data_IF_352811663403
#
_entry.id   IF_352811663403
#
_cell.length_a   1.000
_cell.length_b   1.000
_cell.length_c   1.000
_cell.angle_alpha   90.00
_cell.angle_beta   90.00
_cell.angle_gamma   90.00
#
_symmetry.space_group_name_H-M   'P 1'
#
loop_
_entity.id
_entity.type
_entity.pdbx_description
1 polymer ?
#
# COMPACT_ATOMS: atom_id res chain seq x y z
N UNK A 1 4.07 4.65 -11.87
CA UNK A 1 4.16 5.38 -11.03
C UNK A 1 2.65 6.45 -10.32
N UNK A 2 2.84 6.95 -8.94
CA UNK A 2 1.56 7.44 -8.93
C UNK A 2 2.33 8.67 -8.56
N UNK A 3 1.57 10.07 -8.23
CA UNK A 3 1.62 11.52 -8.10
C UNK A 3 1.02 11.31 -6.83
N UNK A 4 1.77 12.53 -5.71
CA UNK A 4 1.42 12.72 -4.60
C UNK A 4 -0.43 12.88 -4.53
N UNK A 5 -0.74 13.87 -5.55
CA UNK A 5 -2.08 14.37 -5.66
C UNK A 5 -3.00 13.05 -5.93
N UNK A 6 -2.90 12.28 -6.04
CA UNK A 6 -3.55 10.66 -6.53
C UNK A 6 -3.75 9.75 -5.35
N UNK A 7 -2.72 10.03 -4.35
CA UNK A 7 -2.71 9.06 -2.58
C UNK A 7 -3.42 10.05 -1.79
N UNK A 8 -5.13 9.70 -2.11
CA UNK A 8 -6.47 10.19 -1.51
C UNK A 8 -6.70 8.86 -0.38
N UNK A 9 -6.05 7.91 -0.91
CA UNK A 9 -7.09 6.75 0.10
C UNK A 9 -5.75 5.77 0.75
N UNK A 10 -6.07 5.18 1.67
CA UNK A 10 -5.10 4.57 2.01
C UNK A 10 -4.20 3.64 1.55
N UNK A 11 -4.91 2.87 0.82
CA UNK A 11 -4.13 2.18 -0.23
C UNK A 11 -3.08 2.37 -1.35
N UNK A 12 -3.84 4.01 -1.53
CA UNK A 12 -3.06 4.51 -2.65
C UNK A 12 -1.75 5.76 -1.99
N UNK A 13 -2.20 5.90 -1.01
CA UNK A 13 -0.66 6.63 -0.16
C UNK A 13 0.37 5.65 0.22
N UNK A 14 -0.24 3.59 0.33
CA UNK A 14 0.54 2.98 0.29
C UNK A 14 1.59 2.51 -0.53
N UNK A 15 0.75 2.88 -1.85
CA UNK A 15 1.54 2.62 -3.28
C UNK A 15 2.38 4.08 -3.43
N UNK A 16 2.01 5.21 -2.70
CA UNK A 16 3.26 6.12 -3.41
C UNK A 16 4.49 5.82 -2.01
N UNK A 17 3.99 5.27 -0.58
CA UNK A 17 5.69 5.14 0.07
C UNK A 17 6.38 4.04 -0.77
N UNK A 18 5.34 2.80 -0.98
CA UNK A 18 5.78 2.24 -1.52
C UNK A 18 7.52 2.53 -2.61
N UNK A 19 6.52 3.09 -3.92
CA UNK A 19 7.41 4.05 -5.10
C UNK A 19 8.70 4.58 -4.36
N UNK A 20 8.24 5.55 -3.32
CA UNK A 20 9.71 6.39 -2.71
C UNK A 20 10.85 5.36 -2.03
N UNK A 21 9.96 4.28 -1.46
CA UNK A 21 10.93 3.23 -1.05
C UNK A 21 12.01 2.17 -2.13
N UNK A 22 11.11 2.79 -3.36
CA UNK A 22 11.92 2.22 -4.60
C UNK A 22 13.10 3.01 -5.04
N UNK A 23 13.03 4.49 -4.78
CA UNK A 23 13.28 5.62 -5.10
C UNK A 23 14.74 6.25 -4.47
N UNK A 24 14.43 5.80 -3.59
CA UNK A 24 15.59 6.56 -2.15
C UNK A 24 16.30 5.70 -1.61
N UNK A 25 17.82 6.12 -1.59
CA UNK A 25 18.73 5.35 -1.02
C UNK A 25 18.86 4.82 0.28
N UNK A 26 17.84 5.80 1.25
CA UNK A 26 17.52 5.79 2.94
C UNK A 26 16.00 5.82 3.33
N UNK A 27 14.94 5.06 2.71
CA UNK A 27 13.57 5.37 2.92
C UNK A 27 13.32 4.93 4.12
N UNK A 28 13.89 5.81 5.37
CA UNK A 28 13.31 5.31 6.85
C UNK A 28 11.72 6.09 7.10
N UNK A 29 11.85 7.35 6.62
CA UNK A 29 10.21 7.69 6.66
C UNK A 29 9.26 7.46 6.16
N UNK A 30 9.62 6.82 4.74
CA UNK A 30 8.32 6.04 4.20
C UNK A 30 8.11 4.51 4.52
N UNK A 31 9.20 3.85 5.40
CA UNK A 31 8.85 2.33 6.05
C UNK A 31 8.00 2.88 7.45
N UNK A 32 8.19 3.75 8.49
CA UNK A 32 7.35 4.02 8.92
C UNK A 32 6.05 4.46 8.74
N UNK A 33 5.94 5.80 7.11
CA UNK A 33 4.67 5.36 6.99
C UNK A 33 3.79 4.41 6.74
N UNK A 34 4.38 3.18 5.69
CA UNK A 34 4.17 2.12 5.57
C UNK A 34 3.51 1.33 6.79
N UNK A 35 4.07 1.60 8.02
CA UNK A 35 3.49 0.60 9.14
C UNK A 35 2.35 1.36 9.73
N UNK A 36 1.98 2.93 9.29
CA UNK A 36 0.90 3.74 10.08
C UNK A 36 -0.01 3.08 9.24
N UNK A 37 0.12 2.97 7.57
CA UNK A 37 -0.71 3.66 6.49
C UNK A 37 -1.57 1.62 6.97
N UNK A 38 -0.39 1.02 7.22
CA UNK A 38 -1.24 -0.89 7.49
C UNK A 38 -1.70 -1.13 8.50
N UNK A 39 -1.62 -0.32 9.14
CA UNK A 39 -3.18 -0.37 10.41
C UNK A 39 -4.47 0.10 10.15
N UNK A 40 -4.01 1.15 9.31
CA UNK A 40 -5.34 2.34 9.04
C UNK A 40 -5.78 1.30 7.68
N UNK A 41 -5.42 0.66 6.90
CA UNK A 41 -6.43 -0.36 6.09
C UNK A 41 -6.66 -1.59 6.85
N UNK A 42 -5.49 -1.90 7.84
CA UNK A 42 -6.49 -3.49 8.20
C UNK A 42 -7.82 -2.65 9.35
N UNK A 43 -8.10 -1.57 9.93
CA UNK A 43 -8.61 -0.99 10.17
C UNK A 43 -10.26 -0.65 9.44
N UNK A 44 -9.68 -0.23 8.75
CA UNK A 44 -10.93 -0.21 7.51
C UNK A 44 -11.32 -1.28 6.61
N UNK A 45 -10.19 -2.36 6.20
CA UNK A 45 -10.54 -3.47 5.02
C UNK A 45 -9.62 -5.04 6.02
N UNK A 46 -9.87 -5.18 7.26
CA UNK A 46 -9.48 -6.16 7.65
C UNK A 46 -9.12 -7.57 6.76
N UNK A 47 -10.47 -7.97 6.33
CA UNK A 47 -9.49 -8.74 4.60
C UNK A 47 -8.30 -8.64 3.79
N UNK A 48 -8.01 -7.13 4.11
CA UNK A 48 -6.09 -6.96 3.60
C UNK A 48 -5.05 -7.45 4.11
N UNK A 49 -5.28 -7.79 5.44
CA UNK A 49 -4.71 -8.92 6.06
C UNK A 49 -2.98 -10.07 5.24
N UNK A 50 -3.82 -10.84 4.29
CA UNK A 50 -2.90 -11.49 3.74
C UNK A 50 -1.90 -10.69 2.91
N UNK A 51 -2.41 -9.72 2.32
CA UNK A 51 -2.00 -8.37 1.39
C UNK A 51 -0.97 -7.47 1.74
N UNK A 52 -0.94 -7.13 3.22
CA UNK A 52 -0.46 -6.61 3.92
C UNK A 52 1.14 -7.29 4.53
N UNK A 53 0.34 -8.85 4.90
CA UNK A 53 1.59 -9.43 5.44
C UNK A 53 2.74 -9.49 4.56
N UNK A 54 2.50 -9.87 3.22
CA UNK A 54 3.13 -10.00 2.01
C UNK A 54 4.03 -8.91 1.86
N UNK A 55 3.47 -7.48 1.97
CA UNK A 55 3.94 -6.28 1.22
C UNK A 55 5.30 -6.57 2.34
N UNK A 56 4.87 -6.62 3.67
CA UNK A 56 5.71 -6.08 4.85
C UNK A 56 7.04 -7.28 4.77
N UNK A 57 6.77 -8.36 4.39
CA UNK A 57 7.71 -9.60 4.06
C UNK A 57 8.18 -9.36 2.82
N UNK A 58 7.99 -9.23 1.78
CA UNK A 58 9.01 -8.86 0.13
C UNK A 58 9.80 -7.33 0.96
N UNK A 59 9.59 -6.62 1.80
CA UNK A 59 10.41 -5.52 2.15
C UNK A 59 11.53 -5.91 3.00
N UNK A 60 11.10 -6.46 4.09
CA UNK A 60 12.49 -6.97 4.87
C UNK A 60 13.17 -8.47 4.05
N UNK A 61 12.81 -9.19 2.97
CA UNK A 61 13.56 -9.18 1.92
C UNK A 61 14.15 -8.32 0.80
N UNK A 62 13.98 -6.93 0.74
CA UNK A 62 14.26 -6.03 0.47
C UNK A 62 14.29 -5.70 -1.29
N UNK A 63 12.96 -6.79 -1.14
CA UNK A 63 12.37 -7.12 -2.78
C UNK A 63 11.17 -5.87 -2.86
N UNK A 64 11.68 -4.31 -2.69
CA UNK A 64 10.84 -3.26 -2.91
C UNK A 64 9.99 -3.27 -4.17
N UNK A 65 10.66 -3.55 -5.49
CA UNK A 65 9.81 -4.01 -6.64
C UNK A 65 8.89 -4.33 -6.73
N UNK A 66 9.07 -5.01 -6.04
CA UNK A 66 7.89 -6.91 -6.15
C UNK A 66 6.49 -6.13 -5.25
N UNK A 67 7.30 -5.68 -3.95
CA UNK A 67 6.05 -5.33 -3.02
C UNK A 67 5.71 -3.65 -3.60
N UNK A 68 6.17 -3.13 -4.40
CA UNK A 68 5.33 -1.85 -4.99
C UNK A 68 4.15 -2.70 -5.91
N UNK A 69 4.53 -3.96 -6.63
CA UNK A 69 3.60 -4.01 -7.23
C UNK A 69 2.31 -4.77 -7.11
N UNK A 70 2.90 -5.49 -5.23
CA UNK A 70 1.84 -5.93 -4.58
C UNK A 70 0.79 -5.13 -3.90
N UNK A 71 1.35 -3.72 -3.57
CA UNK A 71 0.71 -2.55 -3.45
C UNK A 71 -0.32 -2.14 -4.62
N UNK A 72 0.26 -2.03 -5.46
CA UNK A 72 -1.17 -1.50 -6.58
C UNK A 72 -2.13 -1.95 -6.86
N UNK A 73 -1.84 -3.63 -6.57
CA UNK A 73 -2.83 -4.64 -6.73
C UNK A 73 -3.64 -4.64 -5.42
N UNK A 74 -3.56 -4.12 -4.28
CA UNK A 74 -4.20 -4.01 -3.24
C UNK A 74 -4.81 -2.53 -3.40
N UNK A 75 -4.33 -1.85 -3.90
CA UNK A 75 -4.73 -0.45 -4.49
C UNK A 75 -6.12 -0.41 -5.33
N UNK A 76 -6.35 -1.60 -6.53
CA UNK A 76 -6.98 -2.21 -6.98
C UNK A 76 -7.91 -2.87 -6.19
N UNK A 77 -7.95 -3.68 -4.77
CA UNK A 77 -8.97 -4.48 -4.52
C UNK A 77 -9.78 -3.06 -3.94
N UNK A 78 -9.04 -1.92 -3.24
CA UNK A 78 -9.91 -0.98 -2.31
C UNK A 78 -11.18 -0.64 -3.36
N UNK A 79 -10.29 -0.48 -4.43
CA UNK A 79 -11.44 0.16 -5.14
C UNK A 79 -12.30 -0.53 -6.37
N UNK A 80 -12.37 -1.68 -6.30
CA UNK A 80 -13.89 -2.57 -6.31
C UNK A 80 -14.16 -2.91 -5.32
N UNK A 81 -13.71 -3.07 -3.97
CA UNK A 81 -14.71 -3.12 -3.02
C UNK A 81 -15.63 -1.86 -2.96
N UNK A 82 -14.96 -0.34 -3.54
CA UNK A 82 -15.84 1.47 -3.09
C UNK A 82 -17.01 1.02 -4.06
N UNK A 83 -16.22 0.39 -5.15
CA UNK A 83 -17.44 0.10 -6.36
C UNK A 83 -18.74 -0.21 -5.83
N UNK A 84 -18.50 -1.90 -5.55
CA UNK A 84 -19.34 -2.82 -5.03
C UNK A 84 -20.32 -1.78 -4.10
N UNK A 85 -19.77 -1.13 -3.01
CA UNK A 85 -20.70 -0.43 -1.73
C UNK A 85 -21.05 0.79 -2.13
N UNK A 86 -21.19 1.00 -3.67
CA UNK A 86 -22.26 1.80 -4.13
C UNK A 86 -23.43 1.70 -5.31
N UNK A 87 -23.56 0.46 -5.35
CA UNK A 87 -24.12 -0.18 -6.17
C UNK A 87 -25.11 -1.26 -5.57
N UNK A 88 -25.11 -1.20 -4.66
CA UNK A 88 -26.14 -1.72 -3.37
C UNK A 88 -26.82 -0.87 -2.91
#
# INVERSE_FOLDING_TARGET
>A
MIRESEATSPCSKMVFALQEIVLKENPFEELNELSRLAVQILQTMPSAAPQILEIQQLLSEKKTHVAFKKGKALMALEADTFREAKAG
#
